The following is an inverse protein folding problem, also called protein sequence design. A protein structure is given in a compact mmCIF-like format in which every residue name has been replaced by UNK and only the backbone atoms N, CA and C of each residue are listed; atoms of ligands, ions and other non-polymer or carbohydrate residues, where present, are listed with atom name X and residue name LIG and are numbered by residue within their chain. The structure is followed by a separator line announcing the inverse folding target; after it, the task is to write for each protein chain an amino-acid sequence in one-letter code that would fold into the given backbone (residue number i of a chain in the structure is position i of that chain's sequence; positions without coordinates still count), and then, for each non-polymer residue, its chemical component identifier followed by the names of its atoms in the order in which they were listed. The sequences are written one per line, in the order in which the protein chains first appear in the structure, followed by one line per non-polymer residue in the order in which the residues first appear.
data_IF_134467459279
#
_entry.id   IF_134467459279
#
_cell.length_a   1.000
_cell.length_b   1.000
_cell.length_c   1.000
_cell.angle_alpha   90.00
_cell.angle_beta   90.00
_cell.angle_gamma   90.00
#
_symmetry.space_group_name_H-M   'P 1'
#
loop_
_entity.id
_entity.type
_entity.pdbx_description
1 polymer ?
#
# COMPACT_ATOMS: atom_id res chain seq x y z
N UNK A 1 -1.17 -62.56 -31.59
CA UNK A 1 -0.25 -62.76 -30.98
C UNK A 1 -0.19 -62.70 -29.72
N UNK A 2 -0.04 -64.02 -28.51
CA UNK A 2 0.43 -63.64 -26.93
C UNK A 2 1.60 -64.80 -26.78
N UNK A 3 2.42 -64.17 -25.84
CA UNK A 3 3.28 -65.02 -24.65
C UNK A 3 4.08 -63.96 -24.22
N UNK A 4 4.64 -64.15 -23.04
CA UNK A 4 4.78 -65.39 -22.12
C UNK A 4 4.48 -64.69 -20.56
N UNK A 5 3.70 -65.39 -19.53
CA UNK A 5 4.55 -65.14 -18.36
C UNK A 5 5.56 -66.58 -18.18
N UNK A 6 6.53 -65.77 -17.09
CA UNK A 6 7.40 -66.74 -16.74
C UNK A 6 7.51 -65.90 -14.72
N UNK A 7 6.72 -66.85 -14.74
CA UNK A 7 6.95 -66.38 -12.38
C UNK A 7 8.36 -67.77 -12.64
N UNK A 8 9.41 -67.43 -11.97
CA UNK A 8 10.23 -68.61 -10.67
C UNK A 8 10.49 -67.75 -9.24
N UNK A 9 9.92 -67.52 -8.25
CA UNK A 9 10.95 -68.85 -7.54
C UNK A 9 12.40 -68.33 -7.22
N UNK A 10 13.01 -68.21 -6.45
CA UNK A 10 12.24 -68.01 -4.70
C UNK A 10 13.07 -68.86 -3.78
N UNK A 11 14.22 -68.79 -3.18
CA UNK A 11 15.24 -69.05 -2.05
C UNK A 11 15.18 -67.82 -0.63
N UNK A 12 14.87 -68.55 0.16
CA UNK A 12 14.55 -68.60 1.82
C UNK A 12 15.65 -68.26 1.95
N UNK A 13 16.27 -67.33 2.72
CA UNK A 13 17.93 -67.50 3.98
C UNK A 13 17.25 -66.80 5.49
N UNK A 14 17.50 -67.01 6.44
CA UNK A 14 16.48 -66.69 7.60
C UNK A 14 17.69 -66.23 8.57
N UNK A 15 17.07 -64.88 9.32
CA UNK A 15 18.29 -64.65 10.54
C UNK A 15 18.24 -63.20 10.37
N UNK A 16 18.31 -62.42 11.65
CA UNK A 16 17.65 -63.01 12.74
C UNK A 16 17.89 -61.73 13.94
N UNK A 17 17.42 -61.71 15.51
CA UNK A 17 17.32 -60.71 16.05
C UNK A 17 17.82 -59.15 15.75
N UNK A 18 17.99 -58.84 16.69
CA UNK A 18 16.49 -58.06 17.75
C UNK A 18 16.65 -57.19 18.41
N UNK A 19 16.04 -56.21 18.82
CA UNK A 19 16.03 -54.86 19.94
C UNK A 19 16.45 -53.82 18.89
N UNK A 20 15.92 -52.53 19.56
CA UNK A 20 14.92 -51.83 20.70
C UNK A 20 13.87 -51.19 20.02
N UNK A 21 12.77 -50.76 20.23
CA UNK A 21 12.07 -51.00 21.76
C UNK A 21 12.06 -49.78 22.72
N UNK A 22 11.59 -48.63 21.93
CA UNK A 22 11.54 -47.13 22.94
C UNK A 22 10.07 -47.24 22.91
N UNK A 23 9.34 -47.50 24.16
CA UNK A 23 7.90 -46.87 24.84
C UNK A 23 7.80 -45.89 24.53
N UNK A 24 6.96 -44.45 24.25
CA UNK A 24 5.22 -44.17 23.95
C UNK A 24 4.88 -43.45 25.84
N UNK A 25 3.80 -43.18 25.30
CA UNK A 25 3.82 -42.67 26.69
C UNK A 25 3.73 -40.25 26.39
N UNK A 26 2.84 -39.41 26.49
CA UNK A 26 1.42 -39.74 25.98
C UNK A 26 1.32 -38.30 25.35
N UNK A 27 -0.11 -37.72 24.75
CA UNK A 27 -1.53 -38.03 24.90
C UNK A 27 -2.46 -37.42 23.75
N UNK A 28 -3.86 -37.23 23.90
CA UNK A 28 -4.85 -38.04 24.57
C UNK A 28 -6.20 -38.36 23.83
N UNK A 29 -6.80 -37.37 23.47
CA UNK A 29 -8.31 -37.62 22.46
C UNK A 29 -8.28 -36.95 21.58
N UNK A 30 -9.24 -37.29 20.24
CA UNK A 30 -9.97 -38.13 20.09
C UNK A 30 -11.71 -37.37 19.79
N UNK A 31 -12.82 -37.99 18.96
CA UNK A 31 -14.29 -37.44 18.95
C UNK A 31 -14.15 -36.31 17.78
N UNK A 32 -14.07 -36.77 16.58
CA UNK A 32 -15.65 -36.64 16.05
C UNK A 32 -16.32 -35.36 15.30
N UNK A 33 -16.61 -35.41 14.95
CA UNK A 33 -17.58 -34.70 14.59
C UNK A 33 -19.14 -34.88 13.99
N UNK A 34 -20.28 -34.54 14.92
CA UNK A 34 -21.92 -34.83 14.17
C UNK A 34 -22.45 -34.09 13.09
N UNK A 35 -22.76 -35.02 12.24
CA UNK A 35 -23.53 -34.23 11.12
C UNK A 35 -25.28 -34.30 11.57
N UNK A 36 -25.86 -33.69 11.96
CA UNK A 36 -26.87 -33.39 12.38
C UNK A 36 -28.16 -32.00 11.59
N UNK A 37 -29.05 -33.08 10.46
CA UNK A 37 -30.41 -32.05 9.49
C UNK A 37 -31.45 -31.87 10.09
N UNK A 38 -32.16 -31.06 10.39
CA UNK A 38 -33.47 -30.90 10.45
C UNK A 38 -34.51 -29.29 11.15
N UNK A 39 -35.30 -28.68 10.80
CA UNK A 39 -36.37 -29.26 9.73
C UNK A 39 -37.70 -28.51 10.11
N UNK A 40 -38.37 -27.86 8.63
CA UNK A 40 -39.36 -27.30 8.64
C UNK A 40 -39.59 -25.41 9.32
N UNK A 41 -40.75 -25.04 8.76
CA UNK A 41 -40.68 -23.66 8.93
C UNK A 41 -42.21 -23.10 9.35
N UNK A 42 -43.10 -22.14 9.09
CA UNK A 42 -42.61 -20.89 9.28
C UNK A 42 -43.83 -19.64 9.77
N UNK A 43 -43.25 -18.62 9.94
CA UNK A 43 -44.71 -17.64 10.21
C UNK A 43 -44.43 -16.32 9.70
N UNK A 44 -45.17 -15.31 9.49
CA UNK A 44 -45.18 -14.07 8.79
C UNK A 44 -44.15 -13.21 9.76
N UNK A 45 -43.96 -12.19 8.80
CA UNK A 45 -43.65 -10.72 9.30
C UNK A 45 -43.37 -9.58 8.53
N UNK A 46 -44.52 -8.75 8.17
CA UNK A 46 -44.55 -7.67 6.89
C UNK A 46 -43.92 -6.72 7.47
N UNK A 47 -42.60 -6.13 6.63
CA UNK A 47 -41.43 -5.44 6.84
C UNK A 47 -41.03 -4.68 5.95
N UNK A 48 -40.76 -3.55 5.97
CA UNK A 48 -40.76 -2.25 4.52
C UNK A 48 -39.39 -2.79 3.69
N UNK A 49 -39.72 -2.71 2.43
CA UNK A 49 -38.71 -3.08 1.49
C UNK A 49 -37.74 -2.28 1.35
N UNK A 50 -36.95 -1.88 2.06
CA UNK A 50 -35.98 -0.95 2.28
C UNK A 50 -35.22 -1.33 0.87
N UNK A 51 -34.46 -0.51 -0.35
CA UNK A 51 -33.26 -1.23 -1.16
C UNK A 51 -32.23 -1.83 -0.51
N UNK A 52 -32.25 -2.78 -0.99
CA UNK A 52 -31.30 -3.86 -0.49
C UNK A 52 -29.60 -3.52 -0.47
N UNK A 53 -29.32 -2.71 0.28
CA UNK A 53 -27.62 -1.92 0.17
C UNK A 53 -27.25 -3.16 0.14
N UNK A 54 -26.35 -3.64 -0.58
CA UNK A 54 -25.02 -4.69 -1.50
C UNK A 54 -24.32 -4.93 -0.34
N UNK A 55 -24.14 -5.42 0.77
CA UNK A 55 -23.74 -5.99 1.58
C UNK A 55 -22.41 -6.98 1.04
N UNK A 56 -21.47 -6.95 0.25
CA UNK A 56 -20.59 -7.65 -0.51
C UNK A 56 -19.21 -7.98 1.21
N UNK A 57 -20.19 -8.82 1.43
CA UNK A 57 -18.53 -9.83 2.73
C UNK A 57 -17.62 -10.20 2.08
N UNK A 58 -16.62 -9.65 1.37
CA UNK A 58 -15.61 -9.81 0.75
C UNK A 58 -14.53 -10.92 1.62
N UNK A 59 -13.66 -11.76 0.82
CA UNK A 59 -12.56 -11.99 1.74
C UNK A 59 -11.33 -11.91 1.43
N UNK A 60 -10.17 -11.71 2.00
CA UNK A 60 -8.94 -11.40 1.57
C UNK A 60 -8.66 -11.12 0.26
N UNK A 61 -8.26 -9.92 0.22
CA UNK A 61 -7.92 -9.73 -1.50
C UNK A 61 -6.29 -9.46 -1.49
N UNK A 62 -5.77 -10.20 -2.45
CA UNK A 62 -4.14 -9.73 -2.86
C UNK A 62 -4.35 -8.33 -3.47
N UNK A 63 -4.27 -7.01 -3.01
CA UNK A 63 -4.60 -6.31 -3.25
C UNK A 63 -5.55 -5.07 -4.26
N UNK A 64 -5.17 -4.78 -4.80
CA UNK A 64 -6.51 -3.48 -5.58
C UNK A 64 -7.06 -3.93 -6.96
N UNK A 65 -6.22 -4.49 -7.28
CA UNK A 65 -6.62 -5.28 -8.79
C UNK A 65 -7.29 -6.47 -9.20
N UNK A 66 -7.51 -7.44 -7.62
CA UNK A 66 -8.20 -8.02 -7.56
C UNK A 66 -9.82 -7.87 -6.54
N UNK A 67 -9.96 -6.77 -6.06
CA UNK A 67 -11.02 -6.30 -5.72
C UNK A 67 -11.61 -5.41 -7.02
N UNK A 68 -11.07 -4.77 -7.66
CA UNK A 68 -11.46 -4.50 -9.39
C UNK A 68 -12.02 -5.71 -10.25
N UNK A 69 -11.22 -6.57 -10.25
CA UNK A 69 -11.64 -7.43 -11.21
C UNK A 69 -12.88 -8.28 -10.54
N UNK A 70 -12.90 -8.41 -9.09
CA UNK A 70 -14.76 -9.24 -8.19
C UNK A 70 -15.34 -8.19 -8.48
N UNK A 71 -15.23 -6.91 -8.48
CA UNK A 71 -15.99 -5.70 -8.71
C UNK A 71 -17.07 -6.13 -10.24
N UNK A 72 -15.83 -6.42 -11.32
CA UNK A 72 -16.32 -6.05 -12.56
C UNK A 72 -17.68 -7.54 -13.14
N UNK A 73 -16.07 -8.64 -11.91
CA UNK A 73 -17.02 -9.79 -12.30
C UNK A 73 -18.24 -9.85 -11.83
N UNK A 74 -18.71 -9.01 -10.77
CA UNK A 74 -19.85 -9.33 -10.13
C UNK A 74 -20.92 -7.95 -10.88
N UNK A 75 -20.83 -7.07 -11.31
CA UNK A 75 -21.20 -5.94 -12.48
C UNK A 75 -21.62 -7.23 -13.74
N UNK A 76 -21.89 -8.17 -13.80
CA UNK A 76 -22.08 -8.64 -14.74
C UNK A 76 -22.69 -8.44 -16.06
N UNK A 77 -21.85 -8.67 -17.18
CA UNK A 77 -21.85 -8.27 -18.72
C UNK A 77 -22.21 -7.16 -19.27
N UNK A 78 -22.24 -5.99 -18.68
CA UNK A 78 -21.97 -4.43 -19.36
C UNK A 78 -20.24 -4.35 -19.33
N UNK A 79 -19.86 -5.04 -19.63
CA UNK A 79 -18.07 -4.35 -20.28
C UNK A 79 -18.16 -2.59 -21.02
N UNK A 80 -19.59 -1.71 -21.51
CA UNK A 80 -19.59 -0.74 -21.93
C UNK A 80 -19.32 0.09 -20.66
N UNK A 81 -19.67 1.36 -21.30
CA UNK A 81 -18.98 2.36 -20.39
C UNK A 81 -20.18 2.97 -19.27
N UNK A 82 -20.91 2.34 -18.95
CA UNK A 82 -21.98 1.88 -17.71
C UNK A 82 -21.51 1.96 -16.40
N UNK A 83 -20.57 0.66 -16.37
CA UNK A 83 -20.14 -0.15 -15.59
C UNK A 83 -19.43 0.47 -15.39
N UNK A 84 -18.45 1.53 -15.60
CA UNK A 84 -16.99 1.68 -14.55
C UNK A 84 -17.53 3.13 -13.78
N UNK A 85 -18.52 3.70 -13.95
CA UNK A 85 -18.76 4.79 -12.77
C UNK A 85 -19.52 4.04 -11.36
N UNK A 86 -20.12 3.09 -11.71
CA UNK A 86 -20.56 2.16 -10.68
C UNK A 86 -18.71 1.15 -9.85
N UNK A 87 -18.36 0.42 -10.69
CA UNK A 87 -17.24 -0.21 -10.06
C UNK A 87 -16.07 1.03 -9.60
N UNK A 88 -16.51 2.36 -9.77
CA UNK A 88 -15.58 3.40 -9.32
C UNK A 88 -16.25 3.58 -7.69
N UNK A 89 -17.29 3.59 -7.48
CA UNK A 89 -18.29 4.24 -6.26
C UNK A 89 -18.25 2.87 -5.25
N UNK A 90 -18.34 1.99 -6.07
CA UNK A 90 -18.30 0.91 -4.87
C UNK A 90 -16.57 0.56 -4.43
N UNK A 91 -15.67 0.59 -5.23
CA UNK A 91 -14.13 0.62 -5.03
C UNK A 91 -14.11 1.70 -3.98
N UNK A 92 -14.27 3.07 -4.13
CA UNK A 92 -13.81 3.76 -3.17
C UNK A 92 -14.93 3.53 -1.93
N UNK A 93 -16.39 3.49 -1.63
CA UNK A 93 -16.94 2.73 -0.83
C UNK A 93 -16.09 1.78 0.13
N UNK A 94 -15.68 0.42 -0.57
CA UNK A 94 -15.01 -0.35 0.15
C UNK A 94 -13.43 0.08 0.50
N UNK A 95 -12.71 0.79 -0.45
CA UNK A 95 -11.23 1.46 0.42
C UNK A 95 -11.56 2.29 1.45
N UNK A 96 -12.67 3.15 1.41
CA UNK A 96 -12.76 3.97 2.35
C UNK A 96 -13.46 3.31 4.38
N UNK A 97 -14.07 2.21 3.91
CA UNK A 97 -14.12 1.12 4.53
C UNK A 97 -12.86 0.30 5.24
N UNK A 98 -12.69 -0.09 4.56
CA UNK A 98 -10.90 -0.16 4.63
C UNK A 98 -9.49 -0.08 5.29
N UNK A 99 -9.77 1.30 4.66
CA UNK A 99 -7.92 1.89 4.86
C UNK A 99 -8.00 2.20 6.20
N UNK A 100 -8.78 1.83 7.44
CA UNK A 100 -8.69 2.35 8.51
C UNK A 100 -7.76 1.25 9.42
N UNK A 101 -7.74 -0.12 8.84
CA UNK A 101 -7.48 -1.67 8.86
C UNK A 101 -5.96 -2.02 8.22
N UNK A 102 -5.98 -1.73 6.87
CA UNK A 102 -4.60 -1.71 6.48
C UNK A 102 -3.45 -1.30 6.46
N UNK A 103 -1.94 -2.31 6.21
CA UNK A 103 -1.24 -1.72 6.48
C UNK A 103 -0.46 -0.28 5.43
N UNK A 104 0.18 0.34 5.58
CA UNK A 104 0.51 1.73 5.03
C UNK A 104 1.03 1.64 3.79
N UNK A 105 1.41 0.33 3.32
CA UNK A 105 2.06 0.17 2.03
C UNK A 105 0.77 0.02 0.89
N UNK A 106 0.10 -0.91 1.35
CA UNK A 106 -1.42 -1.71 1.13
C UNK A 106 -2.19 -0.42 0.35
N UNK A 107 -2.68 0.16 1.61
CA UNK A 107 -3.36 1.66 1.54
C UNK A 107 -3.00 2.46 0.40
N UNK A 108 -1.51 2.70 0.39
CA UNK A 108 -1.01 3.47 -0.51
C UNK A 108 -1.55 3.18 -2.20
N UNK A 109 -1.40 1.84 -2.43
CA UNK A 109 -1.58 1.10 -3.38
C UNK A 109 -2.88 1.06 -3.79
N UNK A 110 -4.00 1.20 -2.69
CA UNK A 110 -5.31 1.34 -3.33
C UNK A 110 -5.70 2.58 -3.27
N UNK A 111 -5.25 3.77 -2.66
CA UNK A 111 -5.67 4.98 -2.91
C UNK A 111 -4.83 5.68 -4.30
N UNK A 112 -3.73 5.57 -4.81
CA UNK A 112 -3.33 5.41 -6.25
C UNK A 112 -4.22 5.45 -7.28
N UNK A 113 -4.74 3.37 -7.23
CA UNK A 113 -5.71 3.51 -7.89
C UNK A 113 -7.47 3.96 -7.94
N UNK A 114 -7.93 4.37 -6.64
CA UNK A 114 -8.85 5.72 -6.23
C UNK A 114 -8.84 6.72 -7.07
N UNK A 115 -7.68 7.34 -6.71
CA UNK A 115 -7.12 8.45 -7.74
C UNK A 115 -7.61 8.29 -9.28
N UNK A 116 -6.71 7.45 -9.59
CA UNK A 116 -6.98 7.20 -10.87
C UNK A 116 -8.46 6.90 -11.66
N UNK A 117 -8.93 5.98 -10.94
CA UNK A 117 -10.62 6.14 -10.91
C UNK A 117 -11.52 6.89 -10.71
N UNK A 118 -10.85 7.83 -10.27
CA UNK A 118 -12.06 9.17 -9.84
C UNK A 118 -11.46 9.74 -10.99
N UNK A 119 -10.49 10.59 -11.71
CA UNK A 119 -9.75 11.25 -12.64
C UNK A 119 -11.09 10.52 -14.10
N UNK A 120 -10.57 9.49 -14.35
CA UNK A 120 -11.42 8.79 -15.40
C UNK A 120 -13.37 8.94 -14.99
N UNK A 121 -13.64 9.30 -13.71
CA UNK A 121 -14.97 9.38 -13.55
C UNK A 121 -15.10 11.06 -13.55
N UNK A 122 -14.30 11.73 -13.13
CA UNK A 122 -14.42 13.16 -13.43
C UNK A 122 -14.33 13.86 -14.77
N UNK A 123 -13.42 13.56 -15.31
CA UNK A 123 -13.01 13.86 -16.78
C UNK A 123 -14.34 13.17 -17.68
N UNK A 124 -15.38 11.89 -17.49
CA UNK A 124 -16.15 11.44 -18.22
C UNK A 124 -17.76 12.49 -17.93
N UNK A 125 -17.83 12.53 -16.47
CA UNK A 125 -18.79 13.72 -16.37
C UNK A 125 -19.15 15.33 -16.50
N UNK A 126 -18.06 15.75 -16.89
CA UNK A 126 -17.91 16.88 -17.59
C UNK A 126 -18.40 16.97 -18.48
N UNK A 127 -18.96 17.74 -18.96
CA UNK A 127 -19.76 18.17 -20.48
C UNK A 127 -18.03 18.27 -21.22
N UNK A 128 -17.86 16.82 -22.14
CA UNK A 128 -16.82 17.01 -23.01
C UNK A 128 -17.77 17.70 -24.26
N UNK A 129 -16.84 19.07 -24.46
CA UNK A 129 -16.79 19.89 -25.71
C UNK A 129 -16.20 18.54 -26.87
N UNK A 130 -15.90 18.98 -28.25
CA UNK A 130 -15.41 18.01 -28.86
C UNK A 130 -13.76 17.66 -28.67
N UNK A 131 -13.22 16.43 -28.41
CA UNK A 131 -12.03 16.16 -28.09
C UNK A 131 -10.83 16.75 -28.94
N UNK A 132 -10.33 17.86 -27.70
CA UNK A 132 -9.48 19.06 -28.96
C UNK A 132 -8.17 19.06 -28.03
N UNK A 133 -7.88 18.93 -26.93
CA UNK A 133 -6.87 18.92 -26.26
C UNK A 133 -5.88 17.63 -25.72
N UNK A 134 -4.19 17.77 -25.71
CA UNK A 134 -3.91 16.47 -24.97
C UNK A 134 -3.46 16.07 -23.93
N UNK A 135 -4.80 16.74 -22.97
CA UNK A 135 -4.87 15.85 -21.80
C UNK A 135 -5.87 14.92 -21.58
N UNK A 136 -6.88 15.26 -22.45
CA UNK A 136 -8.25 13.89 -22.74
C UNK A 136 -7.40 12.84 -23.72
N UNK A 137 -6.58 12.86 -24.27
CA UNK A 137 -5.98 11.92 -25.12
C UNK A 137 -5.05 11.37 -24.27
N UNK A 138 -4.48 11.80 -23.47
CA UNK A 138 -3.66 11.13 -21.86
C UNK A 138 -4.37 10.59 -21.44
N UNK A 139 -5.88 10.60 -21.08
CA UNK A 139 -6.07 10.37 -20.26
C UNK A 139 -7.07 9.05 -21.09
N UNK A 140 -7.46 8.66 -22.00
CA UNK A 140 -8.19 7.49 -22.95
C UNK A 140 -6.75 6.56 -22.97
N UNK A 141 -5.45 7.12 -22.29
CA UNK A 141 -4.77 6.48 -22.88
C UNK A 141 -4.18 5.57 -21.41
N UNK A 142 -4.30 6.26 -20.32
CA UNK A 142 -4.33 5.89 -19.08
C UNK A 142 -5.71 4.78 -18.83
N UNK A 143 -6.36 5.25 -18.89
CA UNK A 143 -7.48 4.11 -19.09
C UNK A 143 -7.33 3.21 -19.68
N UNK A 144 -6.85 2.91 -21.00
CA UNK A 144 -6.88 1.85 -21.54
C UNK A 144 -4.84 0.59 -21.06
N UNK A 145 -4.61 1.82 -20.39
CA UNK A 145 -3.26 0.60 -19.33
C UNK A 145 -3.73 0.23 -18.43
N UNK A 146 -4.55 0.88 -17.55
CA UNK A 146 -5.25 0.11 -16.53
C UNK A 146 -6.06 -1.19 -16.74
N UNK A 147 -6.98 -1.13 -17.66
CA UNK A 147 -7.54 -2.23 -18.50
C UNK A 147 -6.83 -3.39 -18.66
N UNK A 148 -5.61 -2.89 -19.17
CA UNK A 148 -4.27 -3.94 -19.96
C UNK A 148 -4.08 -4.61 -18.61
N UNK A 149 -3.29 -3.84 -17.60
CA UNK A 149 -2.77 -4.27 -16.36
C UNK A 149 -4.40 -5.12 -15.76
N UNK A 150 -5.54 -5.15 -15.71
CA UNK A 150 -6.46 -5.86 -15.21
C UNK A 150 -6.48 -7.13 -16.18
N UNK A 151 -5.91 -6.92 -17.40
CA UNK A 151 -6.32 -8.40 -17.89
C UNK A 151 -5.04 -8.86 -17.71
N UNK A 152 -3.42 -8.60 -17.93
CA UNK A 152 -2.76 -9.04 -17.29
C UNK A 152 -2.27 -9.88 -16.05
N UNK A 153 -3.18 -8.79 -14.70
CA UNK A 153 -3.61 -9.30 -13.56
C UNK A 153 -4.09 -11.10 -13.34
N UNK A 154 -5.75 -10.85 -14.27
CA UNK A 154 -6.35 -11.94 -14.62
C UNK A 154 -5.78 -12.74 -15.26
N UNK A 155 -4.81 -12.77 -16.27
CA UNK A 155 -4.16 -13.82 -16.80
C UNK A 155 -2.96 -14.56 -15.70
N UNK A 156 -2.44 -13.59 -14.96
CA UNK A 156 -1.38 -14.19 -13.91
C UNK A 156 -2.26 -14.66 -12.43
N UNK A 157 -3.27 -13.96 -12.96
CA UNK A 157 -3.91 -15.45 -11.81
C UNK A 157 -4.50 -16.69 -11.87
N UNK A 158 -4.88 -16.46 -13.11
CA UNK A 158 -5.52 -17.81 -13.99
C UNK A 158 -3.91 -19.05 -13.76
N UNK A 159 -2.65 -18.57 -14.23
CA UNK A 159 -1.44 -19.07 -14.33
C UNK A 159 -0.94 -19.74 -12.98
N UNK A 160 -1.28 -18.57 -11.52
CA UNK A 160 -1.12 -19.18 -10.52
C UNK A 160 -2.03 -20.64 -9.90
N UNK A 161 -3.59 -20.41 -10.18
CA UNK A 161 -3.88 -21.36 -10.01
C UNK A 161 -4.14 -22.63 -10.53
N UNK A 162 -3.54 -23.18 -11.61
CA UNK A 162 -2.96 -23.93 -12.37
C UNK A 162 -1.70 -24.40 -12.02
N UNK A 163 -0.66 -23.47 -11.27
CA UNK A 163 0.74 -24.13 -10.84
C UNK A 163 0.18 -24.50 -9.09
N UNK A 164 -0.85 -24.18 -8.62
CA UNK A 164 -1.01 -24.84 -7.47
C UNK A 164 -2.36 -26.10 -7.58
N UNK A 165 -2.94 -26.36 -8.90
CA UNK A 165 -2.94 -27.82 -9.31
C UNK A 165 -1.76 -28.46 -9.54
N UNK A 166 -0.96 -28.20 -9.96
CA UNK A 166 0.42 -29.04 -10.35
C UNK A 166 0.74 -28.76 -9.01
N UNK A 167 1.11 -28.11 -8.01
CA UNK A 167 1.89 -28.70 -6.86
C UNK A 167 0.92 -29.46 -5.95
N UNK A 168 -0.47 -29.35 -6.19
CA UNK A 168 -1.14 -30.09 -5.30
C UNK A 168 -1.29 -31.81 -5.78
N UNK A 169 -0.90 -31.83 -7.41
CA UNK A 169 -0.86 -32.64 -7.76
C UNK A 169 0.72 -34.07 -7.69
N UNK A 170 1.97 -32.99 -7.49
CA UNK A 170 3.28 -33.11 -7.00
C UNK A 170 3.54 -33.61 -5.74
N UNK A 171 2.42 -32.81 -4.85
CA UNK A 171 2.67 -33.48 -3.56
C UNK A 171 2.33 -34.81 -3.12
N UNK A 172 1.63 -35.57 -3.80
CA UNK A 172 1.37 -36.62 -3.72
C UNK A 172 2.46 -37.40 -4.21
N UNK A 173 3.42 -37.35 -4.83
CA UNK A 173 4.98 -37.66 -5.66
C UNK A 173 5.98 -37.55 -4.79
N UNK A 174 6.95 -38.46 -4.34
CA UNK A 174 7.70 -39.16 -3.30
C UNK A 174 9.04 -39.13 -4.49
N UNK A 175 10.03 -38.33 -3.94
CA UNK A 175 11.20 -38.46 -4.85
C UNK A 175 11.89 -39.46 -4.21
N UNK A 176 12.24 -40.87 -4.81
CA UNK A 176 13.14 -41.62 -4.37
C UNK A 176 14.43 -41.46 -3.73
N UNK A 177 14.84 -40.93 -3.04
CA UNK A 177 15.91 -40.29 -2.07
C UNK A 177 16.84 -41.49 -2.12
N UNK A 178 17.50 -42.05 -2.60
CA UNK A 178 18.46 -43.97 -2.51
C UNK A 178 19.69 -43.29 -3.22
N UNK A 179 20.77 -44.07 -2.28
CA UNK A 179 22.25 -43.56 -2.39
C UNK A 179 21.85 -44.78 -3.76
N UNK A 180 23.43 -44.40 -4.49
CA UNK A 180 23.40 -45.25 -6.01
C UNK A 180 24.44 -46.68 -5.33
N UNK A 181 23.89 -47.68 -5.68
CA UNK A 181 24.56 -48.69 -5.32
C UNK A 181 25.73 -48.74 -5.80
N UNK A 182 26.41 -49.67 -4.78
CA UNK A 182 28.26 -49.68 -4.77
C UNK A 182 28.66 -50.43 -5.91
N UNK A 183 28.08 -51.11 -6.96
CA UNK A 183 28.60 -51.71 -8.45
C UNK A 183 28.50 -50.41 -9.24
N UNK A 184 27.75 -49.29 -9.07
CA UNK A 184 28.04 -48.06 -10.00
C UNK A 184 28.54 -46.63 -9.59
N UNK A 185 29.29 -46.84 -8.04
CA UNK A 185 29.90 -45.34 -7.21
C UNK A 185 31.12 -45.12 -8.54
N UNK A 186 32.05 -46.48 -8.87
CA UNK A 186 32.92 -46.70 -9.86
C UNK A 186 32.50 -45.71 -11.64
N UNK A 187 31.70 -45.82 -11.47
CA UNK A 187 31.03 -45.49 -12.92
C UNK A 187 30.42 -43.45 -13.09
N UNK A 188 30.89 -43.18 -11.94
CA UNK A 188 30.87 -41.47 -12.08
C UNK A 188 31.98 -40.89 -12.34
N UNK A 189 30.96 -39.71 -13.45
CA UNK A 189 32.33 -39.08 -14.41
C UNK A 189 33.30 -38.05 -13.36
N UNK A 190 34.08 -37.93 -13.61
CA UNK A 190 35.34 -36.87 -12.80
C UNK A 190 34.43 -35.83 -12.80
N UNK A 191 34.09 -35.08 -11.20
CA UNK A 191 33.66 -33.75 -10.93
C UNK A 191 34.61 -32.74 -10.93
N UNK A 192 34.26 -31.84 -12.27
CA UNK A 192 34.44 -30.74 -12.69
C UNK A 192 33.43 -29.98 -12.38
N UNK A 193 33.89 -29.59 -11.14
CA UNK A 193 32.82 -28.45 -10.95
C UNK A 193 33.03 -26.99 -11.55
N UNK A 194 34.46 -26.79 -12.44
CA UNK A 194 34.24 -25.68 -13.45
C UNK A 194 34.11 -24.19 -12.91
N UNK A 195 34.87 -24.39 -11.20
CA UNK A 195 35.30 -22.95 -10.23
C UNK A 195 36.63 -23.47 -10.08
N UNK A 196 38.04 -22.11 -10.00
CA UNK A 196 38.74 -22.16 -9.64
C UNK A 196 38.27 -21.73 -7.59
N UNK A 197 39.36 -21.78 -7.04
CA UNK A 197 39.22 -21.72 -5.50
C UNK A 197 38.82 -19.95 -5.12
N UNK A 198 39.71 -19.52 -5.95
CA UNK A 198 39.32 -18.12 -5.93
C UNK A 198 37.95 -17.33 -6.49
N UNK A 199 37.33 -18.05 -7.44
CA UNK A 199 35.90 -18.61 -7.64
C UNK A 199 34.78 -18.81 -6.75
N UNK A 200 35.10 -20.24 -5.94
CA UNK A 200 34.61 -20.66 -5.56
C UNK A 200 34.50 -19.68 -3.88
N UNK A 201 35.82 -18.47 -3.68
CA UNK A 201 35.88 -17.93 -2.53
C UNK A 201 34.83 -16.60 -2.61
N UNK A 202 34.80 -16.25 -4.10
CA UNK A 202 33.82 -15.25 -4.65
C UNK A 202 32.88 -15.30 -4.44
N UNK A 203 32.05 -16.97 -5.13
CA UNK A 203 30.76 -17.00 -4.72
C UNK A 203 30.12 -17.19 -3.02
N UNK A 204 31.30 -17.12 -2.24
CA UNK A 204 30.75 -17.74 -0.53
C UNK A 204 30.88 -16.67 -0.22
N UNK A 205 31.77 -15.48 -0.87
CA UNK A 205 32.00 -14.51 -0.37
C UNK A 205 30.33 -13.51 -0.60
N UNK A 206 29.68 -13.43 -1.71
CA UNK A 206 28.51 -12.95 -1.81
C UNK A 206 27.43 -13.32 -1.58
N UNK A 207 27.63 -14.87 -1.09
CA UNK A 207 26.45 -15.81 -0.56
C UNK A 207 25.84 -15.48 1.17
N UNK A 208 27.59 -15.08 2.00
CA UNK A 208 27.70 -14.60 2.97
C UNK A 208 27.68 -13.74 3.44
N UNK A 209 28.00 -12.43 2.33
CA UNK A 209 27.71 -10.81 2.56
C UNK A 209 26.60 -10.74 3.22
N UNK A 210 25.91 -9.79 4.52
CA UNK A 210 24.16 -9.28 4.91
C UNK A 210 23.64 -8.65 3.69
N UNK A 211 22.77 -8.73 3.54
CA UNK A 211 21.99 -7.68 2.88
C UNK A 211 22.13 -6.60 3.23
N UNK A 212 21.95 -4.98 2.94
CA UNK A 212 22.33 -3.86 3.41
C UNK A 212 21.01 -3.48 3.76
N UNK A 213 20.87 -2.84 5.35
CA UNK A 213 19.78 -2.28 5.35
C UNK A 213 18.57 -1.59 4.57
N UNK A 214 17.55 -1.91 3.93
CA UNK A 214 16.89 -1.08 3.39
C UNK A 214 16.20 0.43 3.99
N UNK A 215 16.86 1.07 3.60
CA UNK A 215 16.88 2.88 4.52
C UNK A 215 15.58 3.31 3.39
N UNK A 216 14.45 3.76 4.25
CA UNK A 216 13.31 4.80 3.19
C UNK A 216 14.09 6.08 3.33
N UNK A 217 14.73 6.34 1.70
CA UNK A 217 15.00 7.21 1.25
C UNK A 217 13.68 8.87 1.73
N UNK A 218 13.93 9.81 2.83
CA UNK A 218 12.92 10.94 2.99
C UNK A 218 12.91 11.94 2.26
N UNK A 219 13.63 12.04 1.50
CA UNK A 219 14.12 13.37 0.38
C UNK A 219 13.01 14.15 -0.31
N UNK A 220 11.81 13.54 -0.21
CA UNK A 220 10.89 13.66 -1.37
C UNK A 220 9.77 14.22 0.01
N UNK A 221 10.07 14.32 1.00
CA UNK A 221 9.07 14.99 2.06
C UNK A 221 9.51 16.37 1.77
N UNK A 222 8.85 17.42 0.76
CA UNK A 222 8.63 18.36 0.59
C UNK A 222 7.40 18.79 2.55
N UNK A 223 8.14 18.46 3.64
CA UNK A 223 7.61 19.73 4.94
C UNK A 223 7.89 20.99 4.64
N UNK A 224 7.49 22.08 5.02
CA UNK A 224 7.41 23.40 4.77
C UNK A 224 8.48 24.01 6.06
N UNK A 225 9.78 24.02 6.32
CA UNK A 225 10.48 24.37 7.09
C UNK A 225 9.86 25.39 8.41
N UNK A 226 8.99 26.52 7.70
CA UNK A 226 8.65 27.72 8.55
C UNK A 226 6.94 27.55 8.54
N UNK A 227 6.22 27.53 9.04
CA UNK A 227 4.85 27.99 8.73
C UNK A 227 4.42 29.19 9.05
N UNK A 228 4.14 30.27 8.16
CA UNK A 228 3.66 31.28 8.39
C UNK A 228 2.42 31.65 9.37
N UNK A 229 1.37 31.00 9.63
CA UNK A 229 0.25 31.17 10.72
C UNK A 229 1.52 30.99 12.09
N UNK A 230 2.28 30.26 12.10
CA UNK A 230 3.26 30.04 13.95
C UNK A 230 3.93 30.91 13.83
N UNK A 231 4.69 31.53 12.30
CA UNK A 231 5.44 32.74 12.71
C UNK A 231 4.41 34.09 13.50
N UNK A 232 3.04 34.38 12.78
CA UNK A 232 2.21 35.50 13.16
C UNK A 232 2.02 34.76 14.51
N UNK A 233 1.71 33.86 14.95
CA UNK A 233 1.49 33.52 16.74
C UNK A 233 2.88 33.81 17.17
N UNK A 234 4.02 33.69 17.14
CA UNK A 234 4.99 34.18 17.81
C UNK A 234 4.72 35.55 17.83
N UNK A 235 5.15 36.20 16.85
CA UNK A 235 5.10 37.39 16.45
C UNK A 235 3.96 38.22 17.51
N UNK A 236 3.18 37.84 17.40
CA UNK A 236 2.20 38.68 18.56
C UNK A 236 2.10 38.25 19.56
N UNK A 237 2.66 37.21 20.11
CA UNK A 237 3.11 37.45 21.57
C UNK A 237 3.96 37.86 22.15
N UNK A 238 5.01 38.09 21.13
CA UNK A 238 5.93 38.92 21.49
C UNK A 238 5.89 40.50 21.68
N UNK A 239 4.92 40.70 20.79
CA UNK A 239 4.63 42.16 20.86
C UNK A 239 3.26 42.55 22.17
N UNK A 240 2.19 41.79 22.12
CA UNK A 240 1.37 41.22 23.15
C UNK A 240 2.14 41.62 24.66
N UNK A 241 3.30 40.73 25.43
CA UNK A 241 4.39 41.16 26.02
C UNK A 241 4.88 42.17 26.26
N UNK A 242 4.81 42.86 25.50
CA UNK A 242 5.39 44.06 25.26
C UNK A 242 4.39 45.63 25.79
N UNK A 243 3.72 45.16 24.93
CA UNK A 243 1.88 46.14 25.20
C UNK A 243 1.39 46.46 24.34
N UNK A 244 0.10 47.03 24.58
CA UNK A 244 -0.81 47.99 23.23
C UNK A 244 0.00 48.98 22.97
N UNK A 245 0.72 49.60 21.73
CA UNK A 245 1.38 51.00 21.34
C UNK A 245 2.84 51.18 21.81
N UNK A 246 3.70 49.76 22.25
CA UNK A 246 4.99 49.78 22.31
C UNK A 246 5.21 49.32 20.87
N UNK A 247 6.93 50.06 20.80
CA UNK A 247 7.10 49.98 19.58
C UNK A 247 8.43 48.97 19.84
N UNK A 248 8.78 48.01 18.79
CA UNK A 248 9.50 46.68 18.82
C UNK A 248 10.58 46.90 17.59
N UNK A 249 11.89 47.19 16.90
CA UNK A 249 12.03 47.05 15.82
C UNK A 249 12.38 45.80 15.22
N UNK A 250 12.32 45.59 14.14
CA UNK A 250 12.26 44.42 13.26
C UNK A 250 13.25 43.79 13.77
N UNK A 251 14.55 44.03 13.98
CA UNK A 251 15.90 43.27 14.16
C UNK A 251 15.70 42.20 15.85
N UNK A 252 14.74 43.26 16.51
CA UNK A 252 14.67 42.39 17.84
C UNK A 252 13.41 41.19 17.57
N UNK A 253 12.49 41.67 16.48
CA UNK A 253 11.71 40.31 16.27
C UNK A 253 12.12 39.33 15.48
N UNK A 254 13.27 39.08 15.01
CA UNK A 254 14.21 38.24 14.77
C UNK A 254 15.09 37.84 15.47
N UNK A 255 15.06 38.36 16.40
CA UNK A 255 16.54 38.21 17.17
C UNK A 255 16.75 36.40 17.96
N UNK A 256 15.93 35.75 17.94
CA UNK A 256 15.77 34.27 18.22
C UNK A 256 15.74 33.66 16.59
N UNK A 257 15.79 34.25 15.60
CA UNK A 257 16.14 33.40 14.61
C UNK A 257 17.59 32.79 14.20
N UNK A 258 17.54 31.50 13.49
CA UNK A 258 18.61 30.96 13.67
C UNK A 258 18.92 30.49 12.20
N UNK A 259 17.84 30.57 10.92
CA UNK A 259 17.84 30.54 9.97
C UNK A 259 17.89 31.63 9.33
N UNK A 260 17.81 31.60 7.99
CA UNK A 260 17.27 33.14 6.98
C UNK A 260 15.93 32.58 6.58
N UNK A 261 15.67 31.57 6.51
CA UNK A 261 13.82 30.85 5.77
C UNK A 261 13.17 31.55 7.19
N UNK A 262 13.36 31.30 8.36
CA UNK A 262 12.80 31.66 9.50
C UNK A 262 12.72 33.61 9.17
N UNK A 263 13.78 34.14 9.15
CA UNK A 263 13.75 35.89 8.12
C UNK A 263 12.50 35.87 7.65
N UNK A 264 12.84 35.03 6.73
CA UNK A 264 11.61 35.59 5.25
C UNK A 264 10.45 34.96 6.10
N UNK A 265 9.67 33.80 6.79
CA UNK A 265 8.77 33.66 7.32
C UNK A 265 8.38 34.61 8.27
N UNK A 266 8.98 35.18 9.03
CA UNK A 266 8.91 36.27 9.82
C UNK A 266 8.47 37.60 9.39
N UNK A 267 9.21 38.11 8.21
CA UNK A 267 8.48 38.65 7.63
C UNK A 267 7.25 39.37 6.78
N UNK A 268 6.97 37.95 6.17
CA UNK A 268 5.31 37.26 5.63
C UNK A 268 4.81 37.74 6.67
N UNK A 269 4.73 36.83 7.74
CA UNK A 269 3.25 37.16 9.12
C UNK A 269 3.48 38.42 9.19
N UNK A 270 4.31 38.97 9.40
CA UNK A 270 4.28 40.51 10.14
C UNK A 270 3.55 41.13 8.68
N UNK A 271 3.88 41.00 7.51
CA UNK A 271 2.92 41.43 6.48
C UNK A 271 1.33 41.41 6.63
N UNK A 272 0.62 39.93 7.31
CA UNK A 272 0.26 39.42 7.26
C UNK A 272 -0.92 39.58 8.56
N UNK A 273 -0.27 39.98 9.15
CA UNK A 273 -0.38 40.69 10.75
C UNK A 273 -1.20 42.37 10.75
N UNK A 274 -0.30 42.79 9.56
CA UNK A 274 -0.97 44.09 8.87
C UNK A 274 -2.13 44.04 8.15
N UNK A 275 -2.29 43.20 7.36
CA UNK A 275 -3.80 43.10 6.61
C UNK A 275 -4.53 42.85 6.78
N UNK A 276 -4.58 42.10 8.37
CA UNK A 276 -5.68 41.80 9.22
C UNK A 276 -5.44 42.92 10.42
N UNK A 277 -4.63 44.11 10.08
CA UNK A 277 -4.60 45.28 11.13
C UNK A 277 -4.40 45.17 12.80
N UNK A 278 -3.87 44.11 12.78
CA UNK A 278 -2.96 43.53 14.19
C UNK A 278 -2.25 44.29 14.52
N UNK A 279 -1.13 44.95 13.70
CA UNK A 279 -0.02 45.56 13.57
C UNK A 279 0.13 47.11 12.97
N UNK A 280 0.73 47.92 13.35
CA UNK A 280 1.07 48.99 13.01
C UNK A 280 2.46 49.50 12.76
N UNK A 281 3.02 50.11 11.55
CA UNK A 281 4.51 50.13 11.54
C UNK A 281 5.01 51.35 11.53
N UNK A 282 6.28 51.97 11.44
CA UNK A 282 6.63 52.95 11.02
C UNK A 282 7.68 53.02 10.47
N UNK A 283 8.54 53.44 9.65
CA UNK A 283 9.57 53.46 8.92
C UNK A 283 9.83 54.69 8.27
N UNK A 284 11.08 55.58 8.37
CA UNK A 284 11.32 57.04 8.31
C UNK A 284 11.79 56.85 6.88
N UNK A 285 12.57 56.35 6.28
CA UNK A 285 13.54 56.34 5.42
C UNK A 285 13.16 54.95 4.85
N UNK A 286 13.19 55.05 3.22
CA UNK A 286 12.94 53.21 2.26
C UNK A 286 14.31 52.15 2.55
N UNK A 287 14.35 51.43 3.24
CA UNK A 287 15.02 50.33 3.70
C UNK A 287 16.22 50.70 5.29
N UNK A 288 15.08 51.79 5.63
CA UNK A 288 15.66 51.93 7.11
C UNK A 288 14.94 51.58 7.54
N UNK A 289 15.16 51.50 9.41
CA UNK A 289 14.81 50.74 10.74
C UNK A 289 13.26 50.59 10.30
N UNK A 290 12.56 49.40 10.30
CA UNK A 290 10.54 49.26 10.79
C UNK A 290 10.78 49.26 11.75
N UNK A 291 10.18 49.58 12.48
CA UNK A 291 9.18 49.78 14.10
C UNK A 291 8.07 49.29 13.25
N UNK A 292 7.73 48.63 14.87
CA UNK A 292 6.41 47.71 14.34
C UNK A 292 5.90 47.54 15.58
N UNK A 293 4.67 47.98 16.11
CA UNK A 293 3.74 48.02 17.24
C UNK A 293 2.60 47.28 17.04
N UNK A 294 1.56 46.57 18.21
CA UNK A 294 0.79 45.77 18.32
C UNK A 294 -0.59 46.89 18.61
N UNK A 295 -1.50 47.03 17.98
CA UNK A 295 -2.69 47.72 17.78
C UNK A 295 -3.94 47.60 19.08
N UNK A 296 -4.00 46.39 19.25
CA UNK A 296 -4.71 45.82 20.56
C UNK A 296 -5.80 44.79 19.99
N UNK A 297 -5.30 44.84 18.30
CA UNK A 297 -6.81 43.92 17.67
C UNK A 297 -5.89 42.27 17.53
N UNK A 298 -6.79 41.47 17.68
CA UNK A 298 -6.54 39.82 17.54
C UNK A 298 -7.15 39.51 16.25
N UNK A 299 -6.62 39.05 15.48
CA UNK A 299 -6.55 38.39 14.06
C UNK A 299 -7.27 37.60 14.21
N UNK A 300 -8.68 36.55 13.47
CA UNK A 300 -9.19 35.50 13.85
C UNK A 300 -8.78 34.48 12.98
N UNK A 301 -8.53 33.23 12.96
CA UNK A 301 -7.88 32.33 12.68
C UNK A 301 -8.23 31.98 11.16
N UNK A 302 -9.31 32.49 11.04
CA UNK A 302 -9.84 32.61 9.23
C UNK A 302 -8.62 33.15 8.36
N UNK A 303 -8.81 34.78 8.94
CA UNK A 303 -7.36 35.46 7.76
C UNK A 303 -6.06 34.83 8.06
N UNK A 304 -5.61 34.09 9.14
CA UNK A 304 -4.05 33.89 9.16
C UNK A 304 -3.87 32.20 8.37
N UNK A 305 -5.62 32.02 7.64
CA UNK A 305 -5.65 30.37 6.90
C UNK A 305 -5.25 30.90 5.95
N UNK A 306 -5.73 31.60 4.96
CA UNK A 306 -5.51 32.16 3.70
C UNK A 306 -4.67 32.29 3.03
N UNK A 307 -3.33 31.78 3.99
CA UNK A 307 -2.11 31.70 3.26
C UNK A 307 -1.90 30.91 2.21
N UNK A 308 -2.01 29.28 3.17
CA UNK A 308 -1.59 28.36 2.65
C UNK A 308 -2.49 27.76 1.86
N UNK A 309 -3.39 28.49 1.03
CA UNK A 309 -4.45 28.01 -0.49
C UNK A 309 -4.35 28.55 -1.30
N UNK A 310 -3.18 29.59 -2.03
CA UNK A 310 -2.53 30.54 -2.96
C UNK A 310 -1.63 30.57 -3.86
N UNK A 311 -0.35 29.51 -2.89
CA UNK A 311 0.64 28.46 -3.72
C UNK A 311 0.37 27.45 -4.06
#
# INVERSE_FOLDING_TARGET
MGTEVRRRAGVSIAGGRSHSSVRRVKDAESTEVTDAAAAAAPADASGESQPSRFQVRLNNFEGPFDLLLQLIFAHRLDVTEVALHQVTDDFIAYTKQIGAQLELDETTAFLVIAATLLDLKAARLLPAGEVHDEEDLALLEVRDLLFARLLQYRAFKHVAEMFAELEAAALRSYPRAVSLEDRYCDLLPEVMLGVDAEKFATIAAAAFSPRPVPTVGTDHIHAPKVSVPEQAHRLLSLLEQRGIGEWATFGELVADCSAGIEIVGRFLALLELFRARAVAFEQSEPLGVLQVSWTGDRPTSEHLATADAEE
#
